data_IF_167250591687
#
_entry.id   IF_167250591687
#
_cell.length_a   1.000
_cell.length_b   1.000
_cell.length_c   1.000
_cell.angle_alpha   90.00
_cell.angle_beta   90.00
_cell.angle_gamma   90.00
#
_symmetry.space_group_name_H-M   'P 1'
#
loop_
_entity.id
_entity.type
_entity.pdbx_description
1 polymer ?
#
# COMPACT_ATOMS: atom_id res chain seq x y z
N UNK A 1 28.56 -9.29 -7.64
CA UNK A 1 27.56 -10.14 -8.66
C UNK A 1 26.66 -9.27 -8.98
N UNK A 2 26.12 -8.63 -10.16
CA UNK A 2 24.91 -7.74 -9.90
C UNK A 2 23.89 -8.96 -10.82
N UNK A 3 22.61 -8.85 -9.82
CA UNK A 3 21.39 -9.38 -10.28
C UNK A 3 21.22 -8.51 -11.37
N UNK A 4 21.24 -10.00 -12.70
CA UNK A 4 20.81 -9.52 -13.77
C UNK A 4 18.96 -9.43 -14.05
N UNK A 5 19.41 -8.49 -13.73
CA UNK A 5 17.56 -7.18 -14.37
C UNK A 5 16.84 -7.73 -15.15
N UNK A 6 16.92 -8.48 -16.30
CA UNK A 6 16.82 -9.14 -17.37
C UNK A 6 15.76 -9.73 -17.39
N UNK A 7 16.20 -11.11 -16.00
CA UNK A 7 14.66 -12.03 -16.22
C UNK A 7 14.04 -12.52 -14.68
N UNK A 8 13.27 -12.14 -14.52
CA UNK A 8 12.23 -12.46 -13.47
C UNK A 8 11.87 -13.91 -13.08
N UNK A 9 11.87 -14.27 -12.13
CA UNK A 9 11.29 -16.01 -11.63
C UNK A 9 9.68 -15.41 -11.80
N UNK A 10 8.60 -16.20 -12.41
CA UNK A 10 7.11 -16.37 -12.58
C UNK A 10 6.68 -17.82 -12.58
N UNK A 11 5.42 -18.10 -12.00
CA UNK A 11 4.98 -18.93 -11.98
C UNK A 11 3.20 -18.64 -13.03
N UNK A 12 2.95 -19.64 -13.56
CA UNK A 12 1.64 -19.83 -14.49
C UNK A 12 1.40 -21.53 -14.20
N UNK A 13 -0.13 -21.43 -14.17
CA UNK A 13 -0.45 -22.67 -13.85
C UNK A 13 0.50 -23.92 -13.26
N UNK A 14 1.01 -23.80 -12.00
CA UNK A 14 1.75 -24.49 -11.36
C UNK A 14 3.31 -24.70 -12.04
N UNK A 15 3.89 -23.92 -13.11
CA UNK A 15 4.89 -24.21 -13.56
C UNK A 15 5.41 -23.01 -13.66
N UNK A 16 6.81 -23.14 -12.53
CA UNK A 16 7.79 -22.21 -12.52
C UNK A 16 8.66 -22.07 -13.62
N UNK A 17 9.13 -20.60 -13.86
CA UNK A 17 10.11 -20.80 -14.80
C UNK A 17 11.06 -19.08 -14.77
N UNK A 18 11.58 -18.88 -15.93
CA UNK A 18 12.34 -17.27 -16.11
C UNK A 18 11.38 -16.57 -17.01
N UNK A 19 11.25 -15.54 -17.02
CA UNK A 19 10.63 -14.56 -17.98
C UNK A 19 11.19 -13.58 -18.26
N UNK A 20 11.52 -12.89 -19.60
CA UNK A 20 12.47 -11.77 -19.24
C UNK A 20 11.48 -10.68 -18.83
N UNK A 21 12.33 -9.82 -18.36
CA UNK A 21 11.63 -8.69 -17.57
C UNK A 21 11.26 -7.56 -18.62
N UNK A 22 11.49 -7.45 -19.50
CA UNK A 22 10.97 -6.64 -20.95
C UNK A 22 9.89 -7.18 -21.31
N UNK A 23 9.72 -8.42 -21.18
CA UNK A 23 8.53 -8.95 -21.32
C UNK A 23 6.85 -9.27 -20.67
N UNK A 24 7.01 -8.59 -19.50
CA UNK A 24 6.09 -8.05 -18.53
C UNK A 24 6.23 -6.66 -17.53
N UNK A 25 4.79 -6.56 -17.64
CA UNK A 25 4.78 -4.92 -16.65
C UNK A 25 4.39 -5.95 -15.77
N UNK A 26 5.27 -5.68 -14.25
CA UNK A 26 4.79 -5.27 -12.78
C UNK A 26 3.83 -4.77 -12.46
N UNK A 27 2.59 -5.40 -12.34
CA UNK A 27 1.42 -4.82 -12.06
C UNK A 27 1.99 -3.92 -10.66
N UNK A 28 2.29 -2.39 -10.58
CA UNK A 28 2.31 -1.78 -9.51
C UNK A 28 1.05 -2.18 -8.70
N UNK A 29 1.28 -2.10 -7.04
CA UNK A 29 0.56 -2.26 -6.28
C UNK A 29 0.35 -1.15 -5.24
N UNK A 30 0.08 -0.47 -5.33
CA UNK A 30 -0.13 0.89 -4.14
C UNK A 30 -0.09 0.48 -2.85
N UNK A 31 -0.36 -0.44 -2.48
CA UNK A 31 0.08 -1.12 -1.36
C UNK A 31 1.48 -1.62 -0.72
N UNK A 32 2.08 -2.22 -2.14
CA UNK A 32 3.82 -2.43 -2.03
C UNK A 32 4.49 -1.55 -2.04
N UNK A 33 5.15 -1.03 -0.78
CA UNK A 33 6.72 0.19 -0.63
C UNK A 33 7.78 -0.88 -0.56
N UNK A 34 8.17 -2.06 -0.69
CA UNK A 34 9.25 -2.03 -0.58
C UNK A 34 10.04 -2.19 0.69
N UNK A 35 11.27 -1.32 0.46
CA UNK A 35 12.05 -1.32 1.74
C UNK A 35 11.92 0.08 2.07
N UNK A 36 10.97 -0.12 3.14
CA UNK A 36 10.53 1.16 4.10
C UNK A 36 10.63 0.44 5.73
N UNK A 37 10.97 1.71 6.58
CA UNK A 37 11.33 1.29 7.70
C UNK A 37 9.85 1.07 8.60
N UNK A 38 9.73 0.13 9.85
CA UNK A 38 8.94 0.28 10.46
C UNK A 38 7.88 1.43 11.35
N UNK A 39 9.26 2.08 11.29
CA UNK A 39 8.94 3.56 11.84
C UNK A 39 7.91 4.48 10.87
N UNK A 40 8.87 4.52 9.42
CA UNK A 40 8.15 5.32 8.87
C UNK A 40 6.95 4.42 8.06
N UNK A 41 6.25 3.42 8.02
CA UNK A 41 5.31 2.91 8.06
C UNK A 41 4.40 2.99 9.36
N UNK A 42 4.43 3.25 10.34
CA UNK A 42 3.57 3.72 11.41
C UNK A 42 3.74 5.35 11.27
N UNK A 43 4.44 5.99 10.68
CA UNK A 43 4.19 7.64 10.06
C UNK A 43 3.05 7.71 9.33
N UNK A 44 3.50 7.00 8.21
CA UNK A 44 2.73 6.95 6.75
C UNK A 44 0.97 6.52 7.19
N UNK A 45 1.02 5.57 8.14
CA UNK A 45 -0.10 5.01 8.73
C UNK A 45 -0.94 5.64 9.88
N UNK A 46 -0.70 6.75 10.66
CA UNK A 46 -0.82 7.04 11.77
C UNK A 46 -2.41 7.59 11.60
N UNK A 47 -2.09 8.55 10.73
CA UNK A 47 -3.59 9.30 10.20
C UNK A 47 -4.54 8.81 9.46
N UNK A 48 -4.20 7.76 8.73
CA UNK A 48 -5.09 7.32 7.67
C UNK A 48 -6.41 6.29 8.35
N UNK A 49 -7.07 6.04 7.55
CA UNK A 49 -8.65 5.70 7.93
C UNK A 49 -8.12 4.06 8.50
N UNK A 50 -8.68 3.75 9.20
CA UNK A 50 -8.99 2.03 9.69
C UNK A 50 -8.95 1.07 8.24
N UNK A 51 -7.84 -0.11 8.60
CA UNK A 51 -7.97 -0.76 7.54
C UNK A 51 -6.77 -0.30 6.65
N UNK A 52 -5.87 0.67 6.44
CA UNK A 52 -5.09 1.52 5.58
C UNK A 52 -4.16 0.70 6.11
N UNK A 53 -3.35 0.00 4.89
CA UNK A 53 -2.53 -0.76 4.97
C UNK A 53 -1.10 -0.97 3.76
N UNK A 54 -0.20 -1.17 4.48
CA UNK A 54 1.08 -1.42 3.66
C UNK A 54 1.89 -3.26 3.49
N UNK A 55 2.33 -3.36 2.71
CA UNK A 55 3.54 -4.08 2.50
C UNK A 55 5.00 -3.90 2.58
N UNK A 56 5.72 -4.32 3.20
CA UNK A 56 6.89 -3.57 3.26
C UNK A 56 8.15 -4.88 3.81
N UNK A 57 9.28 -5.03 2.78
CA UNK A 57 10.13 -5.93 3.47
C UNK A 57 10.64 -5.69 4.91
N UNK A 58 10.83 -6.84 5.68
CA UNK A 58 11.03 -7.42 7.14
C UNK A 58 12.39 -6.76 7.51
N UNK A 59 12.56 -6.07 8.10
CA UNK A 59 13.88 -5.03 8.17
C UNK A 59 14.37 -6.60 9.70
N UNK A 60 13.45 -7.20 10.29
CA UNK A 60 14.27 -7.75 11.24
C UNK A 60 14.44 -9.23 10.99
N UNK A 61 13.83 -9.72 9.61
CA UNK A 61 14.02 -10.94 8.64
C UNK A 61 14.19 -10.82 7.28
N UNK A 62 15.79 -10.51 7.18
CA UNK A 62 15.90 -10.70 5.68
C UNK A 62 15.34 -11.78 4.51
N UNK A 63 14.10 -11.26 3.65
CA UNK A 63 13.63 -11.96 2.51
C UNK A 63 11.70 -12.43 2.71
N UNK A 64 11.85 -12.07 4.18
CA UNK A 64 10.76 -11.74 4.66
C UNK A 64 9.99 -10.59 4.77
N UNK A 65 8.58 -10.88 4.40
CA UNK A 65 7.95 -9.16 4.11
C UNK A 65 6.84 -9.07 5.93
N UNK A 66 6.66 -7.93 5.57
CA UNK A 66 5.39 -7.39 6.81
C UNK A 66 4.69 -6.61 6.34
N UNK A 67 3.34 -7.04 6.62
CA UNK A 67 2.31 -6.07 6.62
C UNK A 67 1.45 -5.23 7.83
N UNK A 68 1.82 -4.12 7.40
CA UNK A 68 2.07 -3.16 8.63
C UNK A 68 -0.12 -2.35 8.54
N UNK A 69 -0.43 -2.12 9.12
CA UNK A 69 -2.14 -2.27 9.02
C UNK A 69 -2.11 -1.13 10.19
N UNK A 70 -3.20 0.20 9.71
CA UNK A 70 -3.69 0.98 10.76
C UNK A 70 -4.95 0.25 11.32
N UNK A 71 -5.13 0.49 13.06
CA UNK A 71 -6.17 -0.56 14.02
C UNK A 71 -6.83 0.95 14.03
N UNK A 72 -7.86 0.69 15.06
CA UNK A 72 -8.09 1.86 16.20
C UNK A 72 -6.96 2.56 16.84
N UNK A 73 -6.18 1.44 17.69
CA UNK A 73 -5.15 1.38 18.70
C UNK A 73 -4.07 2.05 18.42
N UNK A 74 -3.97 2.02 17.16
CA UNK A 74 -2.41 2.51 16.45
C UNK A 74 -2.08 1.70 15.40
N UNK A 75 -0.80 1.69 15.12
CA UNK A 75 -0.49 0.96 13.55
C UNK A 75 -0.11 -0.80 14.25
N UNK A 76 -0.56 -1.62 13.54
CA UNK A 76 -0.12 -3.27 14.20
C UNK A 76 0.60 -3.47 12.67
N UNK A 77 1.43 -4.59 13.22
CA UNK A 77 2.40 -5.18 12.46
C UNK A 77 2.59 -6.66 11.93
N UNK A 78 2.13 -7.33 10.94
CA UNK A 78 1.88 -9.05 11.21
C UNK A 78 3.31 -9.35 10.24
N UNK A 79 3.87 -10.35 10.49
CA UNK A 79 4.80 -10.81 9.79
C UNK A 79 4.56 -11.94 8.74
N UNK A 80 4.65 -11.37 7.43
CA UNK A 80 4.25 -12.53 6.34
C UNK A 80 4.97 -13.57 6.40
N UNK A 81 4.24 -15.00 7.24
CA UNK A 81 5.10 -16.35 6.69
C UNK A 81 5.43 -16.67 5.39
N UNK A 82 6.38 -17.75 5.18
CA UNK A 82 6.28 -18.59 3.90
C UNK A 82 6.21 -19.71 4.34
N UNK A 83 5.89 -20.81 3.77
CA UNK A 83 6.15 -22.45 4.19
C UNK A 83 7.26 -23.26 3.17
N UNK A 84 7.18 -23.95 3.41
CA UNK A 84 8.49 -24.93 2.21
C UNK A 84 8.35 -25.17 1.19
N UNK A 85 6.88 -24.72 0.69
CA UNK A 85 6.10 -24.82 -0.79
C UNK A 85 6.37 -23.48 -1.07
N UNK A 86 6.65 -22.56 -0.07
CA UNK A 86 6.43 -21.18 -0.62
C UNK A 86 5.41 -20.31 -1.09
N UNK A 87 4.52 -21.33 -0.01
CA UNK A 87 2.97 -20.01 0.27
C UNK A 87 3.13 -19.02 0.84
N UNK A 88 2.20 -18.34 0.68
CA UNK A 88 2.71 -17.01 2.01
C UNK A 88 1.15 -16.93 3.04
N UNK A 89 1.30 -16.66 4.18
CA UNK A 89 0.40 -16.36 5.20
C UNK A 89 0.54 -15.82 6.28
N UNK A 90 -0.61 -15.50 7.18
CA UNK A 90 -0.24 -14.43 8.08
C UNK A 90 -0.69 -15.50 9.63
N UNK A 91 -1.56 -16.46 9.03
CA UNK A 91 -2.46 -17.27 9.90
C UNK A 91 -2.57 -18.96 9.70
N UNK A 92 -2.91 -19.56 9.43
CA UNK A 92 -3.60 -20.97 8.89
C UNK A 92 -4.10 -20.75 7.67
N UNK A 93 -4.79 -19.28 7.06
CA UNK A 93 -4.95 -19.93 5.21
C UNK A 93 -3.44 -19.53 4.69
N UNK A 94 -3.44 -20.51 3.80
CA UNK A 94 -2.10 -20.34 3.01
C UNK A 94 -2.42 -19.82 1.17
N UNK A 95 -1.54 -18.19 0.80
CA UNK A 95 -1.71 -17.76 -0.45
C UNK A 95 -0.86 -18.12 -1.34
N UNK A 96 -0.98 -18.13 -2.92
CA UNK A 96 0.33 -18.81 -3.70
C UNK A 96 1.15 -17.37 -3.78
N UNK A 97 0.30 -16.13 -3.64
CA UNK A 97 1.04 -14.61 -3.32
C UNK A 97 0.84 -13.91 -2.49
N UNK A 98 1.32 -13.12 -2.21
CA UNK A 98 0.50 -11.47 -1.47
C UNK A 98 -0.63 -11.06 -2.21
N UNK A 99 -0.41 -11.02 -3.46
CA UNK A 99 -1.74 -10.53 -3.93
C UNK A 99 -3.18 -11.19 -3.51
N UNK A 100 -3.08 -12.72 -3.30
CA UNK A 100 -4.43 -13.84 -2.83
C UNK A 100 -3.96 -13.57 -1.70
N UNK A 101 -3.11 -13.13 -0.90
CA UNK A 101 -3.48 -12.64 0.33
C UNK A 101 -4.03 -11.20 0.97
N UNK A 102 -4.08 -10.23 0.25
CA UNK A 102 -4.42 -9.26 0.25
C UNK A 102 -5.90 -9.32 0.17
N UNK A 103 -6.29 -9.95 -1.51
CA UNK A 103 -7.20 -9.55 -1.76
C UNK A 103 -8.26 -10.66 -0.63
N UNK A 104 -8.19 -11.75 -0.02
CA UNK A 104 -8.61 -12.18 0.98
C UNK A 104 -8.75 -11.87 2.10
N UNK A 105 -7.76 -10.70 2.91
CA UNK A 105 -7.80 -9.61 3.93
C UNK A 105 -8.86 -8.46 3.75
N UNK A 106 -8.94 -8.09 2.38
CA UNK A 106 -10.28 -7.32 1.98
C UNK A 106 -11.71 -7.75 2.69
N UNK A 107 -11.84 -8.88 2.88
CA UNK A 107 -12.98 -9.01 3.33
C UNK A 107 -12.80 -9.99 4.78
N UNK A 108 -11.97 -11.14 4.79
CA UNK A 108 -11.47 -11.46 6.19
C UNK A 108 -10.19 -10.78 7.04
N UNK A 109 -10.83 -10.55 8.16
CA UNK A 109 -9.62 -9.87 9.60
C UNK A 109 -7.74 -10.42 9.31
N UNK A 110 -7.15 -10.15 9.62
CA UNK A 110 -6.02 -9.54 9.51
C UNK A 110 -5.69 -10.04 11.01
N UNK A 111 -6.46 -9.88 12.06
CA UNK A 111 -6.13 -10.14 13.28
C UNK A 111 -6.91 -10.68 14.31
N UNK A 112 -6.54 -11.85 14.88
CA UNK A 112 -7.46 -12.90 15.82
C UNK A 112 -8.49 -12.02 16.85
N UNK A 113 -8.08 -10.82 17.43
CA UNK A 113 -8.83 -10.47 18.27
C UNK A 113 -9.52 -9.39 18.22
N UNK A 114 -9.36 -8.63 17.12
CA UNK A 114 -10.12 -7.26 16.30
C UNK A 114 -10.58 -8.15 14.96
N UNK A 115 -11.89 -7.03 14.33
CA UNK A 115 -12.44 -7.09 13.30
C UNK A 115 -11.83 -6.27 12.43
N UNK A 116 -10.33 -6.62 11.52
CA UNK A 116 -9.11 -5.37 10.91
C UNK A 116 -9.39 -5.90 9.33
N UNK A 117 -10.18 -5.32 8.69
CA UNK A 117 -9.90 -5.81 7.17
C UNK A 117 -9.03 -4.66 6.47
N UNK A 118 -8.40 -5.48 5.50
CA UNK A 118 -7.25 -4.67 4.76
C UNK A 118 -8.33 -3.51 3.79
N UNK A 119 -8.07 -2.24 3.51
CA UNK A 119 -8.95 -1.25 2.46
C UNK A 119 -7.44 -0.45 2.01
N UNK A 120 -7.63 -0.25 0.81
CA UNK A 120 -6.87 0.34 -0.39
C UNK A 120 -6.79 2.09 0.23
N UNK A 121 -5.72 2.16 -0.13
CA UNK A 121 -5.34 3.96 0.18
C UNK A 121 -5.51 4.48 -1.04
N UNK A 122 -6.33 5.36 -2.07
CA UNK A 122 -6.39 5.90 -2.81
C UNK A 122 -5.33 7.01 -2.83
N UNK A 123 -3.95 7.17 -3.32
CA UNK A 123 -3.07 8.06 -3.29
C UNK A 123 -2.81 8.62 -4.75
N UNK A 124 -2.62 10.12 -4.65
CA UNK A 124 -3.04 11.01 -5.74
C UNK A 124 -1.30 12.35 -5.36
N UNK A 125 -0.76 12.15 -6.78
CA UNK A 125 0.42 13.28 -6.66
C UNK A 125 -0.15 14.35 -7.05
N UNK A 126 -0.10 15.90 -6.50
CA UNK A 126 -0.09 17.11 -6.87
C UNK A 126 0.58 17.41 -8.15
N UNK A 127 -0.01 17.88 -9.71
CA UNK A 127 0.68 18.38 -10.48
C UNK A 127 1.21 19.76 -10.51
N UNK A 128 0.14 20.47 -9.76
CA UNK A 128 0.82 21.98 -9.43
C UNK A 128 0.45 22.19 -8.34
N UNK A 129 0.90 23.34 -7.53
CA UNK A 129 0.58 24.03 -6.55
C UNK A 129 -0.56 24.63 -6.28
N UNK A 130 -1.18 24.56 -5.09
CA UNK A 130 -2.61 24.75 -4.74
C UNK A 130 -2.27 25.44 -3.46
N UNK A 131 -3.03 26.87 -3.51
CA UNK A 131 -2.89 27.85 -2.37
C UNK A 131 -4.38 27.25 -1.60
N UNK A 132 -4.55 26.80 -0.80
CA UNK A 132 -5.94 27.66 0.25
C UNK A 132 -6.49 29.02 0.35
N UNK A 133 -8.04 29.10 -0.51
CA UNK A 133 -8.62 30.31 -0.48
C UNK A 133 -9.47 30.28 0.40
N UNK A 134 -9.93 28.80 1.22
CA UNK A 134 -11.10 29.22 2.29
C UNK A 134 -10.88 28.18 3.10
N UNK A 135 -11.36 28.86 4.13
CA UNK A 135 -11.64 27.79 5.12
C UNK A 135 -11.86 26.31 5.07
N UNK A 136 -11.26 25.45 5.51
CA UNK A 136 -11.38 24.01 4.80
C UNK A 136 -10.93 23.63 3.75
N UNK A 137 -10.40 23.81 2.88
CA UNK A 137 -9.28 23.91 1.67
C UNK A 137 -8.19 23.41 1.78
N UNK A 138 -7.37 21.93 1.55
CA UNK A 138 -5.81 21.88 1.21
C UNK A 138 -5.08 22.49 0.44
N UNK A 139 -4.18 22.93 1.33
CA UNK A 139 -3.05 23.53 0.34
C UNK A 139 -1.90 22.16 0.10
N UNK A 140 -1.26 22.94 -0.67
CA UNK A 140 -0.20 21.53 -1.48
C UNK A 140 0.83 22.49 -2.31
N UNK A 141 2.04 21.42 -2.44
CA UNK A 141 2.63 21.63 -3.54
C UNK A 141 2.73 21.28 -4.29
N UNK A 142 3.22 20.97 -5.28
CA UNK A 142 3.70 20.20 -6.68
C UNK A 142 4.28 19.49 -6.41
N UNK A 143 4.27 18.02 -6.45
CA UNK A 143 5.18 16.43 -6.23
C UNK A 143 4.41 16.32 -4.65
N UNK A 144 3.37 16.96 -3.90
CA UNK A 144 2.74 16.49 -2.66
C UNK A 144 2.25 14.84 -2.67
N UNK A 145 2.35 13.93 -2.26
CA UNK A 145 1.13 12.91 -2.18
C UNK A 145 0.14 13.03 -1.21
N UNK A 146 -0.86 12.97 -1.48
CA UNK A 146 -2.45 13.21 -1.16
C UNK A 146 -2.73 11.94 -0.96
N UNK A 147 -3.73 11.48 0.29
CA UNK A 147 -4.39 10.25 0.54
C UNK A 147 -5.73 10.99 0.18
N UNK A 148 -6.30 10.15 -0.97
CA UNK A 148 -7.66 10.98 -0.85
C UNK A 148 -8.92 9.88 0.02
N UNK A 149 -9.88 10.86 1.00
CA UNK A 149 -10.47 10.52 1.80
C UNK A 149 -11.93 10.25 1.34
N UNK A 150 -12.21 11.36 0.53
CA UNK A 150 -13.81 11.75 -0.26
C UNK A 150 -13.69 11.89 -2.03
N UNK A 151 -13.85 11.32 -2.62
CA UNK A 151 -14.11 11.35 -3.83
C UNK A 151 -15.66 11.50 -4.68
N UNK A 152 -16.68 11.54 -3.84
CA UNK A 152 -18.20 11.71 -4.52
C UNK A 152 -18.17 13.02 -4.96
N UNK A 153 -17.52 13.65 -4.67
CA UNK A 153 -17.79 15.14 -6.12
C UNK A 153 -16.64 15.06 -7.19
N UNK A 154 -17.32 15.24 -8.21
CA UNK A 154 -16.67 15.53 -9.79
C UNK A 154 -14.94 16.43 -9.80
N UNK A 155 -15.39 17.27 -8.77
CA UNK A 155 -14.46 18.32 -8.99
C UNK A 155 -14.01 19.10 -8.06
N UNK A 156 -13.84 18.32 -6.75
CA UNK A 156 -13.57 18.79 -5.54
C UNK A 156 -13.57 17.54 -4.83
N UNK A 157 -12.31 17.05 -4.42
CA UNK A 157 -12.06 15.85 -3.67
C UNK A 157 -11.41 16.37 -2.01
N UNK A 158 -12.15 15.83 -1.15
CA UNK A 158 -11.38 15.65 0.19
C UNK A 158 -10.16 14.61 0.60
N UNK A 159 -8.79 14.85 0.54
CA UNK A 159 -8.34 14.31 1.45
C UNK A 159 -7.23 14.66 2.57
N UNK A 160 -6.19 14.54 2.31
CA UNK A 160 -5.57 14.54 3.72
C UNK A 160 -3.42 14.38 3.40
N UNK A 161 -2.09 15.55 4.09
CA UNK A 161 -1.23 14.96 4.14
C UNK A 161 -0.77 15.50 5.17
N UNK A 162 0.05 14.09 6.17
CA UNK A 162 0.41 14.37 7.23
C UNK A 162 -0.75 14.23 8.03
N UNK A 163 -1.15 15.69 8.85
CA UNK A 163 -2.13 15.60 9.99
C UNK A 163 -3.34 16.54 9.31
N UNK A 164 -2.53 17.40 8.22
CA UNK A 164 -3.47 18.32 7.53
C UNK A 164 -4.80 17.77 6.47
N UNK A 165 -6.02 18.12 6.58
CA UNK A 165 -7.03 17.48 6.04
C UNK A 165 -8.11 18.83 5.36
N UNK A 166 -8.62 18.63 4.09
CA UNK A 166 -9.34 19.40 3.54
C UNK A 166 -9.69 19.13 2.01
N UNK A 167 -10.71 20.29 1.40
CA UNK A 167 -10.81 19.98 0.53
C UNK A 167 -9.55 20.82 -0.74
N UNK A 168 -9.72 19.73 -2.38
CA UNK A 168 -8.56 20.43 -3.24
C UNK A 168 -9.41 19.93 -4.60
N UNK A 169 -9.25 20.40 -5.69
CA UNK A 169 -9.45 20.37 -6.80
C UNK A 169 -8.78 19.06 -7.44
N UNK A 170 -9.76 18.33 -8.11
CA UNK A 170 -9.61 16.81 -8.81
C UNK A 170 -9.09 17.13 -9.67
N UNK A 171 -8.70 18.31 -10.69
CA UNK A 171 -8.19 18.33 -11.89
C UNK A 171 -6.35 18.70 -11.79
N UNK A 172 -5.84 19.09 -10.35
CA UNK A 172 -4.59 19.69 -9.96
C UNK A 172 -3.73 17.92 -9.78
N UNK A 173 -4.31 17.17 -9.31
CA UNK A 173 -3.51 15.99 -9.24
C UNK A 173 -4.05 14.77 -10.21
N UNK A 174 -3.37 13.77 -9.93
CA UNK A 174 -2.76 12.49 -11.02
C UNK A 174 -2.48 11.45 -9.70
N UNK A 175 -3.16 10.27 -10.32
CA UNK A 175 -2.94 8.94 -9.52
C UNK A 175 -1.31 8.82 -8.88
N UNK A 176 -1.29 8.55 -8.04
CA UNK A 176 0.55 7.92 -7.68
C UNK A 176 0.51 6.79 -7.28
N UNK A 177 1.44 6.20 -8.19
CA UNK A 177 1.95 4.76 -8.08
C UNK A 177 3.10 4.70 -7.41
N UNK A 178 3.53 4.11 -6.75
CA UNK A 178 4.56 4.09 -6.15
C UNK A 178 5.82 3.29 -6.36
#
# INVERSE_FOLDING_TARGET
>A
MEDDMNWYRAELDGKEGLIPSNYIEMKNHDWYYGRITRADAEKLLSNKHEGAFLIRISESSPGDFSLSVKCSDGVQHFKVLRDSQGKFFLWVVKFNSLNELVDYHRTASVSRSQDVKLRDMMLVQALYDFVAQESGELDFRRGDVITVTDRSDEHWWNGEIGNRKGLFPAIYVAPYHS
#
